data_IF_895568564428
#
_entry.id   IF_895568564428
#
_cell.length_a   1.000
_cell.length_b   1.000
_cell.length_c   1.000
_cell.angle_alpha   90.00
_cell.angle_beta   90.00
_cell.angle_gamma   90.00
#
_symmetry.space_group_name_H-M   'P 1'
#
loop_
_entity.id
_entity.type
_entity.pdbx_description
1 polymer ?
#
# COMPACT_ATOMS: atom_id res chain seq x y z
N UNK A 1 -16.72 -60.42 -20.79
CA UNK A 1 -17.46 -58.91 -19.26
C UNK A 1 -16.22 -59.42 -18.10
N UNK A 2 -15.73 -58.26 -18.02
CA UNK A 2 -14.72 -57.59 -16.91
C UNK A 2 -15.46 -56.15 -16.84
N UNK A 3 -15.96 -55.85 -15.49
CA UNK A 3 -16.74 -54.69 -15.41
C UNK A 3 -15.26 -53.97 -14.80
N UNK A 4 -15.97 -52.27 -15.65
CA UNK A 4 -14.91 -51.14 -15.84
C UNK A 4 -15.27 -50.50 -14.31
N UNK A 5 -14.49 -50.76 -13.18
CA UNK A 5 -13.98 -50.31 -11.91
C UNK A 5 -14.28 -48.44 -12.23
N UNK A 6 -15.62 -47.64 -11.61
CA UNK A 6 -15.80 -46.67 -11.11
C UNK A 6 -15.20 -45.93 -10.44
N UNK A 7 -13.97 -45.29 -10.97
CA UNK A 7 -13.24 -44.53 -9.94
C UNK A 7 -14.03 -43.12 -9.87
N UNK A 8 -14.61 -43.26 -8.25
CA UNK A 8 -15.03 -42.06 -8.17
C UNK A 8 -14.22 -40.46 -8.16
N UNK A 9 -14.46 -39.98 -8.62
CA UNK A 9 -13.66 -38.73 -8.65
C UNK A 9 -14.53 -38.07 -7.51
N UNK A 10 -13.60 -38.21 -6.30
CA UNK A 10 -13.43 -37.49 -4.78
C UNK A 10 -13.58 -35.98 -5.12
N UNK A 11 -14.49 -34.99 -5.64
CA UNK A 11 -14.31 -33.67 -5.69
C UNK A 11 -14.19 -33.57 -4.01
N UNK A 12 -12.91 -33.10 -3.83
CA UNK A 12 -13.09 -31.87 -2.48
C UNK A 12 -14.35 -31.18 -2.25
N UNK A 13 -15.44 -31.73 -1.37
CA UNK A 13 -16.52 -31.18 -1.01
C UNK A 13 -15.76 -30.31 0.27
N UNK A 14 -15.40 -29.16 0.53
CA UNK A 14 -15.37 -28.46 1.96
C UNK A 14 -16.91 -28.70 2.92
N UNK A 15 -16.20 -28.76 4.50
CA UNK A 15 -17.91 -29.21 5.02
C UNK A 15 -18.56 -27.91 4.87
N UNK A 16 -20.00 -27.49 4.89
CA UNK A 16 -20.57 -26.28 5.43
C UNK A 16 -20.55 -25.70 5.94
N UNK A 17 -19.35 -26.10 7.44
CA UNK A 17 -19.07 -25.32 8.34
C UNK A 17 -17.78 -24.15 7.88
N UNK A 18 -16.65 -24.24 6.40
CA UNK A 18 -15.64 -23.80 5.85
C UNK A 18 -16.45 -23.15 4.80
N UNK A 19 -17.88 -22.76 5.09
CA UNK A 19 -18.01 -22.00 3.68
C UNK A 19 -17.87 -20.36 4.56
N UNK A 20 -18.08 -19.66 5.05
CA UNK A 20 -18.04 -18.44 5.72
C UNK A 20 -16.58 -18.33 5.64
N UNK A 21 -15.46 -19.09 5.74
CA UNK A 21 -13.94 -19.09 5.62
C UNK A 21 -13.60 -19.16 4.10
N UNK A 22 -14.27 -19.78 3.12
CA UNK A 22 -14.08 -19.49 1.74
C UNK A 22 -14.53 -18.43 1.48
N UNK A 23 -16.20 -17.78 2.08
CA UNK A 23 -16.48 -16.32 1.28
C UNK A 23 -15.86 -15.33 1.33
N UNK A 24 -15.11 -15.29 2.54
CA UNK A 24 -14.25 -14.06 2.89
C UNK A 24 -12.69 -13.88 2.24
N UNK A 25 -12.63 -14.97 1.29
CA UNK A 25 -10.80 -15.24 0.51
C UNK A 25 -10.77 -14.29 -0.84
N UNK A 26 -12.16 -13.79 -1.38
CA UNK A 26 -11.94 -12.99 -2.19
C UNK A 26 -12.43 -11.19 -2.24
N UNK A 27 -12.58 -11.25 -0.60
CA UNK A 27 -13.33 -9.59 -1.15
C UNK A 27 -12.20 -8.76 -1.28
N UNK A 28 -12.59 -7.57 -1.79
CA UNK A 28 -11.45 -6.69 -1.89
C UNK A 28 -11.65 -6.04 -0.52
N UNK A 29 -10.47 -5.80 -0.03
CA UNK A 29 -10.45 -4.20 1.01
C UNK A 29 -10.63 -3.15 0.07
N UNK A 30 -11.95 -2.25 0.39
CA UNK A 30 -12.12 -1.20 -0.01
C UNK A 30 -11.37 -0.25 0.75
N UNK A 31 -10.87 1.16 0.62
CA UNK A 31 -10.31 1.69 0.50
C UNK A 31 -10.77 2.41 2.15
N UNK A 32 -10.60 2.75 3.37
CA UNK A 32 -11.16 3.67 4.04
C UNK A 32 -11.12 5.11 3.66
N UNK A 33 -12.02 6.20 3.96
CA UNK A 33 -11.47 7.84 3.54
C UNK A 33 -11.53 8.27 4.60
N UNK A 34 -9.99 8.18 5.04
CA UNK A 34 -9.39 8.74 6.49
C UNK A 34 -9.32 10.30 6.33
N UNK A 35 -9.40 11.45 6.88
CA UNK A 35 -9.02 12.76 6.97
C UNK A 35 -7.45 12.73 6.80
N UNK A 36 -6.67 13.84 6.16
CA UNK A 36 -5.47 13.75 6.80
C UNK A 36 -4.51 15.09 6.58
N UNK A 37 -3.84 15.43 6.71
CA UNK A 37 -3.20 16.87 6.73
C UNK A 37 -1.75 16.42 6.36
N UNK A 38 -1.07 17.54 5.38
CA UNK A 38 0.18 17.76 4.83
C UNK A 38 0.99 17.26 5.84
N UNK A 39 2.30 16.60 5.66
CA UNK A 39 3.09 16.72 6.25
C UNK A 39 3.79 18.32 5.82
N UNK A 40 4.40 18.63 6.97
CA UNK A 40 5.59 20.06 6.63
C UNK A 40 6.93 19.46 6.51
N UNK A 41 7.07 19.54 5.11
CA UNK A 41 8.53 19.56 5.26
C UNK A 41 9.57 20.08 5.54
N UNK A 42 10.74 19.82 6.07
CA UNK A 42 11.30 20.30 7.17
C UNK A 42 12.97 20.76 6.12
N UNK A 43 13.71 21.61 6.27
CA UNK A 43 14.79 22.46 5.32
C UNK A 43 15.74 21.70 5.79
N UNK A 44 16.24 21.25 6.86
CA UNK A 44 17.17 20.22 7.23
C UNK A 44 17.42 19.05 7.18
N UNK A 45 18.74 17.94 6.55
CA UNK A 45 18.25 16.56 6.02
C UNK A 45 18.15 16.04 7.29
N UNK A 46 18.80 15.78 8.58
CA UNK A 46 18.14 15.11 9.31
C UNK A 46 16.46 15.10 9.72
N UNK A 47 16.10 16.70 10.26
CA UNK A 47 14.97 16.55 10.38
C UNK A 47 13.99 15.86 9.06
N UNK A 48 14.36 16.38 7.89
CA UNK A 48 13.50 15.09 7.10
C UNK A 48 13.72 13.92 6.96
N UNK A 49 15.03 13.34 7.33
CA UNK A 49 14.74 11.83 7.39
C UNK A 49 14.17 11.35 8.63
N UNK A 50 14.03 12.40 10.19
CA UNK A 50 13.20 12.10 11.10
C UNK A 50 11.74 11.83 11.10
N UNK A 51 11.10 12.76 9.94
CA UNK A 51 9.86 13.16 9.93
C UNK A 51 9.45 11.55 8.84
N UNK A 52 10.94 11.59 8.18
CA UNK A 52 9.86 10.45 7.19
C UNK A 52 10.19 8.97 7.70
N UNK A 53 11.06 9.08 8.96
CA UNK A 53 10.75 7.52 9.65
C UNK A 53 9.66 7.81 10.90
N UNK A 54 9.29 8.36 11.27
CA UNK A 54 8.14 8.63 12.22
C UNK A 54 7.28 8.20 11.09
N UNK A 55 6.63 8.79 9.95
CA UNK A 55 5.95 8.61 8.70
C UNK A 55 5.76 7.42 8.41
N UNK A 56 7.26 6.85 8.16
CA UNK A 56 7.28 5.53 7.83
C UNK A 56 6.45 4.22 8.88
N UNK A 57 7.32 4.76 10.26
CA UNK A 57 6.79 4.03 11.42
C UNK A 57 4.99 4.09 11.71
N UNK A 58 4.15 5.08 11.26
CA UNK A 58 3.41 4.87 11.74
C UNK A 58 2.09 4.39 10.20
N UNK A 59 3.19 4.47 8.94
CA UNK A 59 2.39 3.88 8.21
C UNK A 59 2.31 2.55 7.93
N UNK A 60 3.84 1.54 9.08
CA UNK A 60 3.88 0.20 9.13
C UNK A 60 2.56 -0.32 9.65
N UNK A 61 2.16 0.57 11.05
CA UNK A 61 1.26 0.16 12.20
C UNK A 61 0.35 0.48 11.85
N UNK A 62 -0.28 1.50 10.46
CA UNK A 62 -1.47 1.20 10.15
C UNK A 62 -1.92 -0.03 9.02
N UNK A 63 -0.91 -0.10 8.49
CA UNK A 63 -1.01 -1.02 7.53
C UNK A 63 -0.91 -2.78 8.37
N UNK A 64 -0.46 -2.62 8.84
CA UNK A 64 -0.35 -3.96 10.20
C UNK A 64 -1.69 -4.43 10.72
N UNK A 65 -2.51 -3.02 10.71
CA UNK A 65 -3.57 -2.95 11.87
C UNK A 65 -4.93 -3.31 10.49
N UNK A 66 -4.76 -2.66 9.50
CA UNK A 66 -5.98 -2.89 8.46
C UNK A 66 -5.30 -3.97 7.82
N UNK A 67 -4.54 -5.06 7.71
CA UNK A 67 -3.63 -6.49 6.64
C UNK A 67 -3.49 -5.72 5.80
N UNK A 68 -3.02 -4.09 5.72
CA UNK A 68 -2.38 -4.34 4.45
C UNK A 68 -0.95 -4.91 3.79
N UNK A 69 -0.75 -4.68 3.02
CA UNK A 69 0.61 -4.83 2.23
C UNK A 69 1.42 -4.24 2.53
N UNK A 70 2.63 -4.44 2.94
CA UNK A 70 4.05 -3.55 3.23
C UNK A 70 5.02 -3.05 1.99
N UNK A 71 4.63 -3.86 0.86
CA UNK A 71 5.50 -3.49 0.11
C UNK A 71 5.41 -2.11 -0.03
N UNK A 72 4.94 -1.67 -0.43
CA UNK A 72 5.27 -0.02 -0.63
C UNK A 72 5.72 0.76 0.00
N UNK A 73 5.12 0.79 1.19
CA UNK A 73 6.43 1.39 2.27
C UNK A 73 7.72 1.02 2.55
N UNK A 74 8.11 -0.30 2.25
CA UNK A 74 9.31 -0.60 2.36
C UNK A 74 10.58 -0.20 1.26
N UNK A 75 9.77 0.03 0.22
CA UNK A 75 10.54 0.28 -1.23
C UNK A 75 10.27 2.08 -1.24
N UNK A 76 9.67 2.88 -0.73
CA UNK A 76 9.29 4.19 -1.19
C UNK A 76 10.11 5.48 -0.80
N UNK A 77 10.77 4.75 0.41
CA UNK A 77 11.93 5.96 0.70
C UNK A 77 13.29 6.24 -0.62
N UNK A 78 13.22 5.24 -1.34
CA UNK A 78 14.25 5.86 -2.70
C UNK A 78 13.44 6.40 -3.78
N UNK A 79 12.63 6.94 -3.60
CA UNK A 79 11.98 7.71 -4.54
C UNK A 79 11.88 9.30 -4.26
N UNK A 80 11.75 9.46 -2.68
CA UNK A 80 11.49 10.34 -2.13
C UNK A 80 12.31 11.31 -2.83
N UNK A 81 12.22 12.80 -3.31
CA UNK A 81 13.08 13.60 -3.49
C UNK A 81 12.99 14.36 -2.12
N UNK A 82 14.48 14.32 -1.54
CA UNK A 82 14.35 15.02 -0.40
C UNK A 82 14.16 16.65 -0.33
N UNK A 83 14.26 17.23 -1.37
CA UNK A 83 14.57 18.53 -1.35
C UNK A 83 12.88 18.96 -1.33
N UNK A 84 11.73 18.42 -1.57
CA UNK A 84 10.79 18.60 -1.63
C UNK A 84 9.59 18.07 -0.77
N UNK A 85 10.46 16.64 -0.42
CA UNK A 85 9.56 15.66 0.25
C UNK A 85 8.33 15.24 -0.36
N UNK A 86 8.49 15.10 -1.74
CA UNK A 86 7.19 14.45 -2.42
C UNK A 86 8.37 13.09 -3.00
N UNK A 87 7.65 12.37 -2.82
CA UNK A 87 7.38 10.97 -4.03
C UNK A 87 7.47 10.93 -5.44
N UNK A 88 8.51 10.88 -6.20
CA UNK A 88 8.55 10.77 -8.20
C UNK A 88 8.66 9.30 -8.29
N UNK A 89 7.51 8.92 -8.68
CA UNK A 89 8.29 7.64 -9.23
C UNK A 89 6.95 7.36 -10.15
N UNK A 90 7.16 6.32 -11.40
CA UNK A 90 5.92 5.17 -11.98
C UNK A 90 5.78 4.06 -11.58
N UNK A 91 4.59 3.83 -11.67
CA UNK A 91 4.02 2.42 -10.45
C UNK A 91 4.91 1.27 -11.25
N UNK A 92 5.55 1.54 -12.44
CA UNK A 92 6.49 0.35 -13.37
C UNK A 92 7.62 0.93 -12.04
N UNK A 93 8.19 1.67 -11.87
CA UNK A 93 9.57 1.66 -10.88
C UNK A 93 9.34 1.40 -9.61
N UNK A 94 8.10 1.60 -8.91
CA UNK A 94 7.74 0.93 -7.65
C UNK A 94 7.71 -0.60 -7.74
N UNK A 95 6.89 -0.55 -9.02
CA UNK A 95 6.84 -2.56 -8.83
C UNK A 95 7.80 -3.52 -8.92
N UNK A 96 8.97 -2.61 -10.17
CA UNK A 96 10.33 -3.52 -9.94
C UNK A 96 11.18 -3.55 -8.98
N UNK A 97 10.70 -2.01 -7.93
CA UNK A 97 11.32 -2.22 -6.53
C UNK A 97 10.63 -3.29 -5.65
N UNK A 98 9.20 -2.88 -5.63
CA UNK A 98 8.71 -3.49 -4.56
C UNK A 98 8.64 -5.56 -5.27
N UNK A 99 10.37 -6.09 -4.96
CA UNK A 99 9.83 -7.44 -5.71
C UNK A 99 9.55 -7.87 -6.76
N UNK A 100 9.11 -6.86 -7.76
CA UNK A 100 8.75 -7.63 -9.20
C UNK A 100 7.06 -7.64 -9.37
N UNK A 101 6.74 -7.28 -8.72
CA UNK A 101 4.95 -7.27 -8.48
C UNK A 101 4.13 -6.52 -9.78
N UNK A 102 3.24 -6.88 -10.07
CA UNK A 102 2.53 -6.24 -11.18
C UNK A 102 2.37 -4.82 -10.54
N UNK A 103 2.11 -3.44 -11.95
CA UNK A 103 1.58 -2.22 -11.67
C UNK A 103 0.39 -2.33 -11.14
N UNK A 104 -0.04 -3.08 -11.68
CA UNK A 104 -2.01 -2.53 -10.61
C UNK A 104 -2.12 -3.56 -9.39
N UNK A 105 -0.88 -4.26 -8.76
CA UNK A 105 -0.82 -4.26 -7.61
C UNK A 105 -0.14 -2.91 -6.81
N UNK A 106 0.72 -2.38 -6.97
CA UNK A 106 0.90 -0.61 -6.59
C UNK A 106 0.06 -0.01 -6.92
N UNK A 107 -1.22 0.13 -7.57
CA UNK A 107 -2.23 1.07 -8.17
C UNK A 107 -2.49 0.42 -6.80
N UNK A 108 -3.61 -1.15 -5.72
CA UNK A 108 -4.18 -1.23 -5.52
C UNK A 108 -3.30 -0.49 -3.84
N UNK A 109 -2.29 -0.74 -4.03
CA UNK A 109 -1.68 -0.49 -2.38
C UNK A 109 -1.60 0.90 -2.56
N UNK A 110 -1.35 1.70 -3.13
CA UNK A 110 -1.19 2.91 -3.11
C UNK A 110 -2.42 3.49 -3.18
N UNK A 111 -3.58 3.04 -3.49
CA UNK A 111 -5.12 3.42 -3.13
C UNK A 111 -5.62 3.12 -1.48
N UNK A 112 -4.98 2.18 -1.09
CA UNK A 112 -5.09 1.34 0.07
C UNK A 112 -4.52 2.36 1.30
N UNK A 113 -2.99 3.17 0.87
CA UNK A 113 -2.40 3.82 1.48
C UNK A 113 -3.17 5.29 1.62
N UNK A 114 -3.91 6.11 0.69
CA UNK A 114 -4.12 7.06 0.31
C UNK A 114 -6.03 6.98 0.92
N UNK A 115 -6.43 5.46 1.14
CA UNK A 115 -7.65 5.85 1.98
C UNK A 115 -7.37 5.96 3.67
N UNK A 116 -6.20 5.05 3.74
CA UNK A 116 -5.73 5.12 5.30
C UNK A 116 -5.01 6.90 5.34
N UNK A 117 -5.13 7.53 4.49
CA UNK A 117 -4.64 9.44 4.82
C UNK A 117 -3.44 9.33 5.17
N UNK A 118 -2.47 8.08 4.67
CA UNK A 118 -1.04 8.71 4.75
C UNK A 118 -0.22 8.95 3.72
N UNK A 119 -0.80 8.96 2.32
CA UNK A 119 -0.07 9.33 1.51
C UNK A 119 -1.37 9.92 1.11
N UNK A 120 -1.34 11.29 -0.40
CA UNK A 120 -1.90 11.90 -1.09
C UNK A 120 -1.32 11.35 -2.55
N UNK A 121 -2.47 11.25 -3.63
CA UNK A 121 -1.61 10.83 -4.72
C UNK A 121 -2.12 11.79 -6.14
N UNK A 122 -1.22 12.21 -6.69
CA UNK A 122 -2.00 13.56 -7.37
C UNK A 122 -1.09 12.61 -9.28
N UNK A 123 -1.94 12.70 -9.82
CA UNK A 123 -1.10 12.66 -11.13
C UNK A 123 -0.95 13.98 -11.90
N UNK A 124 0.14 13.94 -12.37
CA UNK A 124 1.34 15.06 -13.12
C UNK A 124 1.45 14.54 -14.16
N UNK A 125 0.90 15.61 -15.59
CA UNK A 125 1.19 15.42 -16.82
C UNK A 125 2.85 15.98 -16.91
N UNK A 126 3.78 15.10 -17.19
CA UNK A 126 5.41 15.69 -17.83
C UNK A 126 5.12 15.72 -19.39
N UNK A 127 5.16 17.50 -19.43
CA UNK A 127 5.05 17.92 -20.82
C UNK A 127 6.41 17.74 -21.94
N UNK A 128 7.28 16.81 -20.98
CA UNK A 128 8.84 16.92 -21.64
C UNK A 128 8.87 15.40 -21.77
N UNK A 129 8.80 14.50 -20.94
CA UNK A 129 8.37 12.82 -21.33
C UNK A 129 7.16 12.76 -21.69
N UNK A 130 6.14 13.58 -22.23
CA UNK A 130 4.74 13.45 -22.75
C UNK A 130 3.89 12.16 -21.42
N UNK A 131 4.70 12.01 -20.35
CA UNK A 131 4.14 10.91 -19.65
C UNK A 131 3.29 11.29 -18.22
N UNK A 132 2.67 10.48 -17.95
CA UNK A 132 1.73 11.42 -16.76
C UNK A 132 2.26 10.15 -15.46
N UNK A 133 2.95 11.26 -14.80
CA UNK A 133 3.75 10.98 -13.82
C UNK A 133 2.72 10.47 -12.28
N UNK A 134 2.68 9.73 -11.00
CA UNK A 134 2.19 10.04 -9.88
C UNK A 134 3.34 10.63 -9.42
N UNK A 135 2.94 11.61 -8.61
CA UNK A 135 3.27 12.54 -7.88
C UNK A 135 3.03 12.25 -6.24
N UNK A 136 2.92 11.63 -5.16
CA UNK A 136 2.70 11.16 -3.70
C UNK A 136 3.33 12.25 -3.07
N UNK A 137 2.31 12.70 -2.22
CA UNK A 137 2.69 13.64 -1.01
C UNK A 137 2.31 12.92 0.76
N UNK A 138 3.27 13.17 1.03
CA UNK A 138 3.42 12.08 2.55
C UNK A 138 2.22 13.11 3.69
N UNK A 139 1.36 12.06 3.98
CA UNK A 139 0.59 13.09 4.62
C UNK A 139 0.28 12.34 6.35
N UNK A 140 -0.62 12.96 7.06
CA UNK A 140 -0.54 12.52 8.47
C UNK A 140 -2.16 12.23 8.83
N UNK A 141 -2.93 11.04 8.73
CA UNK A 141 -4.12 11.10 9.71
C UNK A 141 -4.31 11.87 10.67
N UNK A 142 -5.71 12.81 10.17
CA UNK A 142 -6.26 13.50 11.33
C UNK A 142 -6.19 12.87 12.54
N UNK A 143 -7.01 11.55 12.60
CA UNK A 143 -7.30 10.77 13.68
C UNK A 143 -6.88 9.50 13.74
N UNK A 144 -5.66 9.03 14.21
CA UNK A 144 -5.31 8.09 14.55
C UNK A 144 -5.24 7.33 16.13
N UNK A 145 -6.10 6.81 16.14
CA UNK A 145 -6.36 6.40 17.59
C UNK A 145 -5.17 5.24 17.61
N UNK A 146 -4.68 4.67 18.94
CA UNK A 146 -3.86 4.07 19.39
C UNK A 146 -2.21 3.52 18.25
N UNK A 147 -1.64 5.15 18.00
CA UNK A 147 -0.38 4.68 17.25
C UNK A 147 0.60 4.87 18.00
N UNK A 148 1.56 4.56 18.43
CA UNK A 148 3.35 4.67 19.16
C UNK A 148 3.87 5.18 18.33
N UNK A 149 3.93 6.79 18.37
CA UNK A 149 5.44 7.03 17.78
C UNK A 149 6.48 6.77 18.49
N UNK A 150 7.51 6.60 17.37
CA UNK A 150 8.68 5.87 18.06
C UNK A 150 8.90 7.02 18.85
N UNK A 151 9.96 6.82 19.79
CA UNK A 151 10.59 7.89 21.17
C UNK A 151 11.68 8.56 20.11
N UNK A 152 11.65 9.33 20.00
CA UNK A 152 12.77 10.45 19.72
C UNK A 152 14.52 10.64 19.81
#
# INVERSE_FOLDING_TARGET
MIDSSKRSSGAFRPSTDDQDFFDSLGERKQPLQARSTMALWPRTREHQEQLFWSWHAIVMQLCRRHGYSLRVPAVIKKFVFWQDGRVRATNEMIAAAATRCSEKTILRDLQLLEGIGVIKATMVFDPETKKTSRVIDLTFPKEVENVVLPDE
#
